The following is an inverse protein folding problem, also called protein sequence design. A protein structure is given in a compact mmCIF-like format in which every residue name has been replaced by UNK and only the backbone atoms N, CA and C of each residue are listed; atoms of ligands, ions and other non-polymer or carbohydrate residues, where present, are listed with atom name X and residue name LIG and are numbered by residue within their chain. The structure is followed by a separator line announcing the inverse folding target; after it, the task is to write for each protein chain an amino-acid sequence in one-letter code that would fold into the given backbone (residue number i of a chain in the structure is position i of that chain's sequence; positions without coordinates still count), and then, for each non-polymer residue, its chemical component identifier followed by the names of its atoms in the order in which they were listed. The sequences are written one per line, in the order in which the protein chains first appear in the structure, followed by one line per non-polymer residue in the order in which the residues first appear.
data_IF_051361345074
#
_entry.id   IF_051361345074
#
_cell.length_a   1.000
_cell.length_b   1.000
_cell.length_c   1.000
_cell.angle_alpha   90.00
_cell.angle_beta   90.00
_cell.angle_gamma   90.00
#
_symmetry.space_group_name_H-M   'P 1'
#
loop_
_entity.id
_entity.type
_entity.pdbx_description
1 polymer ?
#
# COMPACT_ATOMS: atom_id res chain seq x y z
N UNK A 1 -0.34 11.16 -11.05
CA UNK A 1 -1.36 9.88 -10.52
C UNK A 1 -1.20 10.40 -9.06
N UNK A 2 -2.62 10.25 -8.33
CA UNK A 2 -2.94 9.71 -7.19
C UNK A 2 -3.31 8.60 -7.02
N UNK A 3 -3.64 7.67 -6.38
CA UNK A 3 -3.92 6.41 -6.01
C UNK A 3 -3.67 6.35 -4.74
N UNK A 4 -5.15 5.94 -4.00
CA UNK A 4 -5.26 5.11 -2.77
C UNK A 4 -6.38 3.64 -3.01
N UNK A 5 -5.70 2.40 -2.22
CA UNK A 5 -6.14 1.09 -1.89
C UNK A 5 -6.47 1.20 -0.38
N UNK A 6 -7.48 1.09 0.26
CA UNK A 6 -7.83 0.27 1.58
C UNK A 6 -7.27 -1.17 1.44
N UNK A 7 -6.68 -1.47 2.70
CA UNK A 7 -6.10 -2.66 2.95
C UNK A 7 -7.17 -3.50 4.35
N UNK A 8 -7.87 -4.00 4.16
CA UNK A 8 -8.44 -4.51 5.25
C UNK A 8 -7.76 -5.21 6.71
N UNK A 9 -8.09 -4.56 8.01
CA UNK A 9 -7.59 -4.80 9.11
C UNK A 9 -7.50 -6.48 9.51
N UNK A 10 -8.70 -7.17 9.20
CA UNK A 10 -8.88 -8.09 8.84
C UNK A 10 -8.08 -9.01 8.09
N UNK A 11 -7.06 -8.80 6.83
CA UNK A 11 -6.35 -9.40 5.81
C UNK A 11 -5.11 -8.80 6.78
N UNK A 12 -5.19 -7.92 7.81
CA UNK A 12 -3.48 -7.99 8.49
C UNK A 12 -3.29 -8.73 10.01
N UNK A 13 -4.51 -8.92 10.06
CA UNK A 13 -4.69 -9.21 11.22
C UNK A 13 -3.98 -9.63 12.82
N UNK A 14 -3.20 -8.39 12.95
CA UNK A 14 -2.26 -8.20 14.22
C UNK A 14 -1.47 -6.75 14.00
N UNK A 15 -1.19 -5.77 15.18
CA UNK A 15 -0.23 -4.67 14.97
C UNK A 15 1.35 -5.36 14.27
N UNK A 16 1.44 -4.17 13.25
CA UNK A 16 1.86 -4.24 12.22
C UNK A 16 3.50 -3.12 12.42
N UNK A 17 4.14 -3.13 12.22
CA UNK A 17 5.45 -2.24 11.95
C UNK A 17 5.67 -2.28 10.36
N UNK A 18 5.51 -1.58 9.49
CA UNK A 18 5.72 -1.79 8.34
C UNK A 18 6.82 -0.83 7.94
N UNK A 19 7.67 -1.35 7.24
CA UNK A 19 8.52 -0.86 6.74
C UNK A 19 9.27 -0.81 5.12
N UNK A 20 7.92 -1.94 4.50
CA UNK A 20 8.28 -1.99 2.82
C UNK A 20 6.82 -2.11 2.25
N UNK A 21 6.38 -1.62 0.97
CA UNK A 21 5.63 -2.18 0.03
C UNK A 21 6.03 -2.94 -1.43
N UNK A 22 5.77 -3.58 -1.66
CA UNK A 22 6.14 -4.19 -2.88
C UNK A 22 4.49 -4.67 -4.01
N UNK A 23 5.00 -4.61 -5.17
CA UNK A 23 4.26 -4.71 -5.99
C UNK A 23 4.45 -5.54 -7.04
N UNK A 24 3.35 -7.07 -7.25
CA UNK A 24 3.56 -7.60 -8.36
C UNK A 24 3.95 -7.00 -10.02
N UNK A 25 4.79 -7.30 -10.25
CA UNK A 25 4.90 -6.60 -11.84
C UNK A 25 3.86 -7.21 -13.26
N UNK A 26 3.23 -6.84 -13.63
CA UNK A 26 2.46 -7.57 -14.69
C UNK A 26 3.46 -7.95 -16.25
N UNK A 27 3.31 -8.33 -16.52
CA UNK A 27 3.68 -9.23 -17.97
C UNK A 27 3.53 -7.86 -18.77
N UNK A 28 2.46 -6.95 -18.72
CA UNK A 28 2.02 -6.33 -20.08
C UNK A 28 2.50 -4.49 -19.03
N UNK A 29 2.99 -3.78 -19.85
CA UNK A 29 4.07 -2.45 -19.70
C UNK A 29 5.80 -2.51 -20.14
N UNK A 30 6.47 -1.50 -19.50
CA UNK A 30 7.47 -1.74 -19.79
C UNK A 30 7.62 -2.22 -18.62
N UNK A 31 9.60 -2.82 -18.78
CA UNK A 31 10.47 -3.89 -17.76
C UNK A 31 10.99 -2.68 -17.04
N UNK A 32 11.00 -1.18 -17.08
CA UNK A 32 10.81 -0.12 -16.28
C UNK A 32 10.68 1.29 -16.60
N UNK A 33 9.92 1.44 -15.61
CA UNK A 33 9.58 3.18 -15.04
C UNK A 33 10.18 3.72 -14.46
N UNK A 34 10.18 4.94 -14.93
CA UNK A 34 10.48 6.13 -13.31
C UNK A 34 9.75 7.47 -13.57
N UNK A 35 9.04 7.37 -11.56
CA UNK A 35 8.33 8.70 -11.64
C UNK A 35 9.04 9.42 -10.57
N UNK A 36 8.49 10.90 -10.92
CA UNK A 36 9.13 12.47 -10.57
C UNK A 36 8.22 12.52 -9.50
N UNK A 37 9.04 13.14 -8.50
CA UNK A 37 8.42 13.12 -7.04
C UNK A 37 7.54 12.42 -6.45
N UNK A 38 7.69 10.91 -6.41
CA UNK A 38 6.67 9.97 -6.28
C UNK A 38 6.58 9.86 -4.51
N UNK A 39 5.69 9.91 -3.99
CA UNK A 39 5.39 9.67 -2.57
C UNK A 39 4.22 8.68 -2.36
N UNK A 40 4.86 7.76 -1.01
CA UNK A 40 3.96 7.34 -0.35
C UNK A 40 2.94 8.18 1.09
N UNK A 41 2.03 7.93 1.38
CA UNK A 41 1.57 8.03 2.75
C UNK A 41 0.79 6.57 2.99
N UNK A 42 0.30 6.80 4.64
CA UNK A 42 -0.46 5.45 5.48
C UNK A 42 -0.90 6.71 6.15
N UNK A 43 -2.11 5.96 6.22
CA UNK A 43 -3.21 6.03 7.66
C UNK A 43 -4.05 5.26 7.73
N UNK A 44 -5.24 5.56 8.22
CA UNK A 44 -6.46 4.30 8.56
C UNK A 44 -7.68 4.91 8.11
N UNK A 45 -8.41 4.14 7.98
CA UNK A 45 -9.66 4.10 7.18
C UNK A 45 -11.01 3.62 8.06
N UNK A 46 -11.77 4.04 8.44
CA UNK A 46 -12.93 3.75 9.50
C UNK A 46 -13.94 2.43 8.79
N UNK A 47 -14.05 2.57 7.04
CA UNK A 47 -14.70 2.30 6.21
C UNK A 47 -14.33 0.70 5.30
N UNK A 48 -14.84 -0.23 5.25
CA UNK A 48 -14.14 -1.06 4.30
C UNK A 48 -14.21 -0.83 2.64
N UNK A 49 -14.50 0.06 2.22
CA UNK A 49 -14.91 0.89 0.95
C UNK A 49 -14.48 2.39 0.98
N UNK A 50 -13.67 2.50 -0.12
CA UNK A 50 -13.67 3.81 -0.27
C UNK A 50 -14.58 4.71 -0.89
N UNK A 51 -14.87 6.13 -0.49
CA UNK A 51 -15.28 7.08 -0.83
C UNK A 51 -14.52 7.77 -2.10
N UNK A 52 -15.15 8.81 -3.27
CA UNK A 52 -14.64 9.34 -4.21
C UNK A 52 -14.03 11.15 -3.92
N UNK A 53 -13.48 10.86 -2.55
CA UNK A 53 -12.73 11.94 -2.10
C UNK A 53 -11.82 11.67 -1.36
N UNK A 54 -9.90 11.90 -2.04
CA UNK A 54 -9.03 11.17 -1.55
C UNK A 54 -9.13 11.72 -0.20
N UNK A 55 -9.33 12.80 0.45
CA UNK A 55 -8.68 13.41 2.29
C UNK A 55 -10.30 12.75 2.89
N UNK A 56 -10.96 12.65 2.46
CA UNK A 56 -12.27 12.12 3.43
C UNK A 56 -12.37 10.61 3.65
N UNK A 57 -10.95 9.75 2.81
CA UNK A 57 -11.35 8.67 3.15
C UNK A 57 -10.57 8.21 4.87
N UNK A 58 -9.45 9.24 4.58
CA UNK A 58 -8.44 9.15 6.24
C UNK A 58 -9.80 9.54 7.30
N UNK A 59 -9.42 8.40 8.27
CA UNK A 59 -9.90 9.49 9.85
C UNK A 59 -9.06 10.20 10.06
N UNK A 60 -9.25 10.83 10.57
CA UNK A 60 -9.14 12.54 10.93
C UNK A 60 -7.46 12.42 12.11
N UNK A 61 -6.40 12.88 11.11
CA UNK A 61 -5.26 13.24 11.95
C UNK A 61 -4.28 11.31 12.02
N UNK A 62 -4.59 10.85 11.15
CA UNK A 62 -4.11 9.53 10.63
C UNK A 62 -2.99 8.99 9.04
N UNK A 63 -3.07 9.77 8.29
CA UNK A 63 -2.37 10.61 7.25
C UNK A 63 -0.91 10.54 7.52
N UNK A 64 -0.31 9.61 7.44
CA UNK A 64 1.43 10.00 7.48
C UNK A 64 2.19 9.82 6.20
N UNK A 65 3.13 10.85 6.26
CA UNK A 65 4.14 11.07 4.74
C UNK A 65 5.59 9.90 5.20
N UNK A 66 5.48 8.41 4.90
CA UNK A 66 5.90 7.67 5.36
C UNK A 66 7.44 6.73 3.98
N UNK A 67 7.42 7.89 2.71
CA UNK A 67 8.02 7.74 1.34
C UNK A 67 8.61 9.07 0.94
N UNK A 68 9.33 9.61 0.58
CA UNK A 68 9.33 10.55 -1.00
C UNK A 68 10.64 10.30 -1.81
N UNK A 69 10.74 10.08 -2.90
CA UNK A 69 12.04 10.33 -3.54
C UNK A 69 11.42 11.60 -4.69
N UNK A 70 12.70 12.24 -5.00
CA UNK A 70 12.27 12.96 -6.68
C UNK A 70 12.55 12.18 -7.66
N UNK A 71 13.15 10.41 -8.02
CA UNK A 71 12.58 10.08 -8.61
C UNK A 71 12.62 8.41 -8.54
N UNK A 72 11.85 7.80 -8.11
CA UNK A 72 11.27 6.59 -8.21
C UNK A 72 11.25 5.95 -9.20
N UNK A 73 12.37 4.66 -9.15
CA UNK A 73 12.71 3.94 -10.72
C UNK A 73 11.96 2.76 -9.85
N UNK A 74 10.87 1.86 -10.66
CA UNK A 74 9.96 0.49 -10.60
C UNK A 74 11.10 0.07 -11.99
N UNK A 75 11.53 -1.32 -11.32
CA UNK A 75 12.06 -2.19 -12.42
C UNK A 75 12.16 -3.59 -12.11
N UNK A 76 11.68 -4.10 -12.87
CA UNK A 76 11.52 -5.88 -12.37
C UNK A 76 11.10 -6.80 -13.78
N UNK A 77 11.16 -7.85 -13.86
CA UNK A 77 10.75 -8.95 -14.69
C UNK A 77 9.43 -9.18 -14.32
N UNK A 78 8.81 -9.57 -15.32
CA UNK A 78 7.46 -10.37 -15.30
C UNK A 78 7.14 -11.47 -13.95
N UNK A 79 6.39 -11.21 -13.27
CA UNK A 79 5.93 -11.68 -11.84
C UNK A 79 6.93 -11.35 -10.68
N UNK A 80 8.12 -10.51 -11.06
CA UNK A 80 8.27 -10.18 -9.72
C UNK A 80 7.94 -9.41 -9.28
N UNK A 81 8.23 -9.29 -8.27
CA UNK A 81 7.86 -8.01 -6.66
C UNK A 81 8.91 -7.08 -6.76
N UNK A 82 8.33 -6.11 -6.74
CA UNK A 82 9.52 -4.36 -6.93
C UNK A 82 9.12 -4.24 -5.64
N UNK A 83 9.60 -3.98 -4.64
CA UNK A 83 9.57 -3.45 -2.57
C UNK A 83 10.74 -1.47 -3.23
N UNK A 84 9.45 -1.46 -2.26
CA UNK A 84 10.37 0.28 -1.76
C UNK A 84 9.95 -0.19 -0.41
N UNK A 85 11.51 0.24 0.41
CA UNK A 85 11.73 0.47 1.60
C UNK A 85 11.14 1.65 2.10
N UNK A 86 10.40 1.89 3.15
CA UNK A 86 10.01 3.00 3.65
C UNK A 86 11.23 3.91 4.31
N UNK A 87 10.98 5.38 4.10
CA UNK A 87 12.19 6.31 4.68
C UNK A 87 11.62 6.36 6.05
N UNK A 88 10.39 6.22 6.69
CA UNK A 88 10.00 6.40 7.70
C UNK A 88 8.87 4.60 8.40
N UNK A 89 9.17 3.55 9.12
CA UNK A 89 8.59 2.62 9.16
C UNK A 89 6.97 3.33 9.89
N UNK A 90 6.10 2.61 9.34
CA UNK A 90 4.47 2.91 9.94
C UNK A 90 3.99 1.72 10.65
N UNK A 91 3.77 2.26 12.10
CA UNK A 91 3.03 1.78 13.20
C UNK A 91 1.29 1.60 12.81
N UNK A 92 1.29 0.30 12.25
CA UNK A 92 -0.22 0.03 12.00
C UNK A 92 -0.35 -1.00 13.70
N UNK A 93 -1.84 -0.26 14.09
CA UNK A 93 -2.48 -0.85 14.95
C UNK A 93 -3.94 -1.29 14.30
N UNK A 94 -3.89 -2.64 15.00
CA UNK A 94 -4.77 -3.63 14.64
C UNK A 94 -6.00 -3.06 15.68
N UNK A 95 -7.41 -3.44 14.73
CA UNK A 95 -8.67 -2.86 15.15
C UNK A 95 -8.90 -1.24 15.79
N UNK A 96 -7.94 -0.43 15.16
CA UNK A 96 -8.18 0.58 15.08
C UNK A 96 -8.97 1.46 13.52
N UNK A 97 -8.29 0.97 12.85
CA UNK A 97 -9.20 0.83 11.50
C UNK A 97 -8.97 0.18 10.10
N UNK A 98 -8.93 -0.01 9.00
CA UNK A 98 -8.81 -0.16 8.03
C UNK A 98 -7.24 0.39 7.40
N UNK A 99 -6.47 0.34 6.59
CA UNK A 99 -4.97 0.57 6.15
C UNK A 99 -5.94 1.22 4.87
N UNK A 100 -5.18 2.46 4.92
CA UNK A 100 -4.47 3.17 3.66
C UNK A 100 -3.29 3.32 2.95
N UNK A 101 -3.28 2.67 1.95
CA UNK A 101 -1.85 3.34 1.32
C UNK A 101 -1.87 4.29 0.15
N UNK A 102 -1.27 4.88 0.09
CA UNK A 102 -1.84 6.07 -1.16
C UNK A 102 -0.32 6.69 -1.81
N UNK A 103 -0.37 6.50 -2.89
CA UNK A 103 0.85 6.76 -3.71
C UNK A 103 0.41 7.82 -4.71
N UNK A 104 1.74 8.64 -4.81
CA UNK A 104 1.37 10.14 -5.68
C UNK A 104 2.95 10.14 -6.47
N UNK A 105 2.74 10.76 -7.79
CA UNK A 105 4.05 11.35 -8.76
C UNK A 105 3.21 12.48 -9.24
N UNK A 106 4.22 12.96 -9.55
CA UNK A 106 3.48 14.42 -10.83
C UNK A 106 4.23 14.04 -12.77
N UNK A 107 4.94 13.06 -12.76
CA UNK A 107 4.83 12.46 -14.24
C UNK A 107 5.60 11.41 -13.96
N UNK A 108 5.88 10.72 -15.32
CA UNK A 108 6.74 9.58 -15.53
C UNK A 108 7.55 9.78 -16.93
N UNK A 109 8.84 9.91 -16.66
CA UNK A 109 9.76 9.85 -17.67
C UNK A 109 9.66 9.40 -18.68
N UNK A 110 10.31 9.58 -20.10
CA UNK A 110 9.33 8.88 -21.14
C UNK A 110 7.99 8.31 -21.31
N UNK A 111 7.38 8.24 -20.51
CA UNK A 111 5.34 8.28 -20.65
C UNK A 111 5.61 6.72 -20.69
N UNK A 112 6.28 5.85 -20.11
CA UNK A 112 6.42 4.86 -19.54
C UNK A 112 5.33 4.30 -18.68
N UNK A 113 5.42 3.17 -18.78
CA UNK A 113 3.95 2.23 -17.41
C UNK A 113 4.20 1.15 -16.84
N UNK A 114 4.75 1.49 -15.63
CA UNK A 114 5.08 0.10 -14.68
C UNK A 114 3.28 -0.30 -14.58
N UNK A 115 3.03 -1.26 -15.59
CA UNK A 115 2.09 -2.10 -14.82
C UNK A 115 1.82 -3.40 -13.76
N UNK A 116 0.98 -3.33 -12.52
CA UNK A 116 0.70 -4.16 -11.75
C UNK A 116 -0.08 -5.50 -11.71
N UNK A 117 0.40 -6.48 -11.48
CA UNK A 117 -0.96 -7.40 -11.55
C UNK A 117 -2.09 -7.11 -10.26
N UNK A 118 -2.79 -7.19 -10.64
CA UNK A 118 -4.35 -6.79 -10.43
C UNK A 118 -5.56 -8.06 -9.94
N UNK A 119 -6.46 -8.04 -9.18
CA UNK A 119 -7.07 -8.87 -8.75
C UNK A 119 -8.61 -7.85 -8.13
N UNK A 120 -9.73 -8.76 -8.62
CA UNK A 120 -11.09 -8.25 -8.23
C UNK A 120 -11.19 -8.30 -6.75
N UNK A 121 -11.31 -7.00 -5.98
CA UNK A 121 -11.67 -7.09 -4.69
C UNK A 121 -13.36 -7.71 -4.52
N UNK A 122 -14.41 -7.12 -5.23
CA UNK A 122 -15.84 -7.13 -5.32
C UNK A 122 -16.15 -6.57 -4.76
N UNK A 123 -15.33 -5.38 -3.88
CA UNK A 123 -15.97 -4.06 -3.14
C UNK A 123 -15.22 -2.88 -4.04
N UNK A 124 -15.53 -1.47 -3.77
CA UNK A 124 -14.65 -0.48 -4.13
C UNK A 124 -13.75 -0.31 -3.07
N UNK A 125 -12.19 -1.04 -3.85
CA UNK A 125 -11.37 -0.70 -2.43
C UNK A 125 -10.42 0.47 -3.07
N UNK A 126 -10.09 0.63 -4.19
CA UNK A 126 -9.60 1.77 -4.69
C UNK A 126 -10.16 2.84 -5.71
N UNK A 127 -9.18 4.04 -5.09
CA UNK A 127 -9.73 5.45 -5.61
C UNK A 127 -8.37 6.13 -6.98
N UNK A 128 -8.59 6.22 -7.75
CA UNK A 128 -7.44 6.73 -8.75
C UNK A 128 -7.70 7.79 -9.48
N UNK A 129 -6.70 9.07 -9.55
CA UNK A 129 -6.97 9.94 -10.92
C UNK A 129 -5.20 10.19 -11.51
N UNK A 130 -5.32 9.76 -12.64
CA UNK A 130 -4.23 9.81 -13.71
C UNK A 130 -4.04 11.18 -14.97
N UNK A 131 -4.83 12.34 -15.07
CA UNK A 131 -4.66 13.36 -15.28
C UNK A 131 -3.72 14.63 -14.80
N UNK A 132 -3.18 15.66 -15.28
CA UNK A 132 -2.80 16.71 -15.10
C UNK A 132 -3.22 16.81 -13.38
N UNK A 133 -2.42 17.50 -12.78
CA UNK A 133 -2.39 17.95 -11.61
C UNK A 133 -2.99 16.95 -10.42
N UNK A 134 -2.76 15.64 -10.41
CA UNK A 134 -3.01 14.61 -10.34
C UNK A 134 -2.52 13.87 -8.48
N UNK A 135 -1.05 15.04 -7.65
CA UNK A 135 -1.24 14.16 -6.68
C UNK A 135 -1.77 15.33 -5.67
N UNK A 136 -2.26 16.16 -6.02
CA UNK A 136 -3.21 17.20 -5.49
C UNK A 136 -4.79 17.27 -5.67
N UNK A 137 -4.83 16.07 -6.66
CA UNK A 137 -6.39 16.11 -7.26
C UNK A 137 -6.99 15.95 -6.33
N UNK A 138 -8.61 16.26 -5.70
CA UNK A 138 -9.61 16.36 -4.57
C UNK A 138 -10.00 14.61 -5.05
N UNK A 139 -10.48 14.44 -5.75
CA UNK A 139 -11.25 13.56 -6.05
C UNK A 139 -10.70 12.33 -7.68
N UNK A 140 -10.82 11.05 -7.68
CA UNK A 140 -11.06 9.87 -8.43
C UNK A 140 -11.62 9.31 -8.89
N UNK A 141 -11.88 8.22 -9.66
CA UNK A 141 -12.43 6.85 -10.33
C UNK A 141 -12.38 6.06 -9.39
N UNK A 142 -13.67 5.45 -8.48
CA UNK A 142 -13.67 4.54 -7.93
C UNK A 142 -13.22 3.13 -8.89
N UNK A 143 -12.97 2.41 -7.95
CA UNK A 143 -12.34 0.87 -8.67
C UNK A 143 -13.01 -0.37 -7.46
N UNK A 144 -12.38 -1.36 -8.14
CA UNK A 144 -12.57 -3.03 -7.22
C UNK A 144 -11.41 -3.69 -7.74
N UNK A 145 -10.63 -3.29 -8.80
CA UNK A 145 -9.67 -3.70 -8.67
C UNK A 145 -8.41 -3.19 -8.33
N UNK A 146 -7.89 -4.23 -7.53
CA UNK A 146 -6.65 -4.07 -6.52
C UNK A 146 -5.12 -4.49 -7.11
N UNK A 147 -4.15 -3.52 -6.81
CA UNK A 147 -2.90 -4.43 -7.24
C UNK A 147 -2.61 -5.36 -6.15
N UNK A 148 -2.05 -6.35 -6.90
CA UNK A 148 -1.10 -7.54 -5.70
C UNK A 148 0.06 -6.49 -5.01
N UNK A 149 -0.62 -6.14 -3.50
CA UNK A 149 0.07 -5.69 -2.80
C UNK A 149 1.12 -6.77 -2.27
N UNK A 150 2.06 -6.56 -1.52
CA UNK A 150 2.98 -7.09 -0.39
C UNK A 150 3.55 -5.98 0.73
N UNK A 151 2.70 -6.33 1.88
CA UNK A 151 2.85 -5.37 2.78
C UNK A 151 4.43 -6.20 3.80
N UNK A 152 5.34 -5.61 4.06
CA UNK A 152 6.83 -6.75 4.78
C UNK A 152 7.17 -5.33 5.52
N UNK A 153 7.17 -6.03 7.19
CA UNK A 153 7.27 -5.75 8.37
C UNK A 153 7.45 -6.84 9.53
N UNK A 154 7.84 -5.96 10.72
CA UNK A 154 7.95 -6.50 11.88
C UNK A 154 6.38 -6.72 12.37
N UNK A 155 5.75 -7.93 13.08
CA UNK A 155 4.87 -7.82 14.07
C UNK A 155 4.74 -7.16 15.45
N UNK A 156 3.72 -5.65 15.80
CA UNK A 156 4.63 -4.60 15.98
C UNK A 156 3.56 -4.84 17.52
N UNK A 157 3.89 -6.15 18.38
CA UNK A 157 3.97 -6.46 19.98
C UNK A 157 3.88 -7.91 20.29
N UNK A 158 5.17 -8.08 21.61
CA UNK A 158 5.49 -8.90 22.21
C UNK A 158 4.39 -10.51 21.82
N UNK A 159 5.09 -11.85 21.72
CA UNK A 159 4.16 -12.49 21.94
C UNK A 159 3.59 -12.76 23.91
N UNK A 160 2.23 -12.25 23.08
CA UNK A 160 1.26 -12.84 24.70
C UNK A 160 1.11 -13.77 23.93
N UNK A 161 1.15 -14.87 25.00
CA UNK A 161 0.94 -16.04 24.94
C UNK A 161 -0.65 -16.13 24.91
N UNK A 162 -1.02 -15.99 23.70
CA UNK A 162 -2.80 -16.53 23.61
C UNK A 162 -2.77 -18.13 24.11
N UNK A 163 -3.03 -18.18 24.97
CA UNK A 163 -3.54 -19.66 25.74
C UNK A 163 -4.52 -19.96 25.04
N UNK A 164 -4.04 -20.77 23.88
CA UNK A 164 -4.77 -22.30 23.24
C UNK A 164 -3.63 -23.48 23.00
N UNK A 165 -2.86 -24.36 23.82
CA UNK A 165 -2.63 -25.39 23.61
C UNK A 165 -1.24 -25.58 23.40
N UNK A 166 -0.25 -25.63 24.04
CA UNK A 166 1.10 -26.50 23.61
C UNK A 166 1.97 -26.02 22.51
N UNK A 167 2.72 -25.15 22.72
CA UNK A 167 4.03 -24.81 22.18
C UNK A 167 4.89 -26.23 23.07
N UNK A 168 5.09 -27.41 22.39
CA UNK A 168 6.52 -28.12 22.85
C UNK A 168 7.14 -27.89 22.53
N UNK A 169 8.10 -27.44 23.31
CA UNK A 169 9.74 -27.49 22.76
C UNK A 169 10.10 -28.69 22.47
N UNK A 170 10.92 -28.69 21.35
CA UNK A 170 12.22 -29.82 21.12
C UNK A 170 13.12 -29.28 21.27
N UNK A 171 13.86 -29.51 22.52
CA UNK A 171 15.34 -29.46 22.76
C UNK A 171 16.19 -30.99 22.73
N UNK A 172 16.89 -30.82 21.40
CA UNK A 172 17.49 -31.60 20.89
C UNK A 172 19.05 -31.64 21.61
N UNK A 173 19.51 -32.60 22.39
CA UNK A 173 20.79 -32.26 22.95
C UNK A 173 21.83 -33.31 21.72
#
# INVERSE_FOLDING_TARGET
MRYQVVVLDEEIGSDFEINSIAWQKHPAGDPSAEFATFKIYMGLCSEDQLGSIFDDNYISGTRTHVYESSSQIMSGSTDEWVSIVLDTDYQYAFSEGNLIIEVTWVSCVDHKSFYTRSWDAGSIRAIGYTQTGAPTHPTGSLSSSLPRLMITGTAGGALESLTFGAVKSLDWR
#
